data_IF_409582077624
#
_entry.id   IF_409582077624
#
_cell.length_a   1.000
_cell.length_b   1.000
_cell.length_c   1.000
_cell.angle_alpha   90.00
_cell.angle_beta   90.00
_cell.angle_gamma   90.00
#
_symmetry.space_group_name_H-M   'P 1'
#
loop_
_entity.id
_entity.type
_entity.pdbx_description
1 polymer ?
#
# COMPACT_ATOMS: atom_id res chain seq x y z
N UNK A 1 -1.06 -17.35 -6.20
CA UNK A 1 0.56 -15.90 -5.84
C UNK A 1 0.19 -15.55 -4.23
N UNK A 2 1.61 -15.29 -3.90
CA UNK A 2 1.94 -14.69 -2.59
C UNK A 2 2.12 -13.23 -2.35
N UNK A 3 0.87 -12.75 -1.97
CA UNK A 3 0.18 -10.91 -1.57
C UNK A 3 1.03 -10.35 -0.67
N UNK A 4 1.51 -9.50 -0.78
CA UNK A 4 2.08 -8.47 0.55
C UNK A 4 1.17 -7.56 1.05
N UNK A 5 0.42 -7.56 1.75
CA UNK A 5 -0.44 -6.65 2.33
C UNK A 5 0.33 -5.74 3.10
N UNK A 6 0.68 -4.33 2.73
CA UNK A 6 0.77 -3.69 3.82
C UNK A 6 -0.11 -2.40 4.09
N UNK A 7 0.02 -2.91 5.48
CA UNK A 7 -0.97 -2.00 6.35
C UNK A 7 -1.00 -0.80 7.03
N UNK A 8 -1.66 0.21 7.03
CA UNK A 8 -1.17 1.48 8.28
C UNK A 8 -2.97 2.19 8.93
N UNK A 9 -3.12 1.77 9.95
CA UNK A 9 -3.77 2.13 10.64
C UNK A 9 -3.34 1.91 12.35
N UNK A 10 -4.01 2.63 13.28
CA UNK A 10 -3.89 2.71 14.57
C UNK A 10 -4.29 2.37 15.04
N UNK A 11 -5.31 1.05 14.79
CA UNK A 11 -6.00 0.26 15.38
C UNK A 11 -6.41 -0.82 14.19
N UNK A 12 -5.92 -2.21 14.34
CA UNK A 12 -6.13 -2.84 13.60
C UNK A 12 -7.77 -3.86 13.37
N UNK A 13 -7.53 -3.99 15.11
CA UNK A 13 -8.98 -4.47 15.40
C UNK A 13 -10.21 -3.34 15.33
N UNK A 14 -11.73 -3.76 14.96
CA UNK A 14 -12.25 -2.81 15.22
C UNK A 14 -12.46 -1.55 14.66
N UNK A 15 -11.51 -1.37 13.60
CA UNK A 15 -11.35 -0.54 12.23
C UNK A 15 -12.03 -1.03 10.87
N UNK A 16 -12.34 -0.07 9.97
CA UNK A 16 -13.16 -0.11 8.67
C UNK A 16 -11.90 -0.33 7.73
N UNK A 17 -10.51 0.26 7.93
CA UNK A 17 -9.27 -0.51 7.12
C UNK A 17 -8.96 -1.92 7.75
N UNK A 18 -9.42 -2.07 8.84
CA UNK A 18 -9.07 -3.37 9.35
C UNK A 18 -9.91 -4.46 8.99
N UNK A 19 -11.12 -4.51 8.58
CA UNK A 19 -12.42 -4.90 7.94
C UNK A 19 -12.17 -5.11 6.15
N UNK A 20 -11.44 -4.23 6.09
CA UNK A 20 -10.91 -3.70 4.47
C UNK A 20 -9.96 -5.17 3.97
N UNK A 21 -8.52 -5.20 5.04
CA UNK A 21 -7.32 -6.13 5.05
C UNK A 21 -8.82 -7.32 5.34
N UNK A 22 -9.47 -8.15 6.16
CA UNK A 22 -9.88 -9.27 6.63
C UNK A 22 -10.66 -9.74 5.14
N UNK A 23 -11.63 -8.76 4.66
CA UNK A 23 -12.42 -9.01 3.27
C UNK A 23 -11.40 -9.29 1.73
N UNK A 24 -10.32 -8.38 2.23
CA UNK A 24 -9.08 -8.71 1.46
C UNK A 24 -8.81 -10.26 0.92
N UNK A 25 -7.99 -10.43 2.36
CA UNK A 25 -7.49 -11.69 2.47
C UNK A 25 -8.49 -12.84 1.90
N UNK A 26 -10.14 -12.60 2.65
CA UNK A 26 -11.28 -13.61 2.30
C UNK A 26 -11.07 -13.87 0.17
N UNK A 27 -11.14 -12.53 -0.34
CA UNK A 27 -10.95 -12.98 -1.82
C UNK A 27 -9.92 -13.26 -2.29
N UNK A 28 -8.93 -13.13 -1.79
CA UNK A 28 -7.66 -14.15 -2.02
C UNK A 28 -7.31 -15.59 -1.65
N UNK A 29 -7.85 -15.55 -0.97
CA UNK A 29 -7.60 -16.98 -0.85
C UNK A 29 -8.86 -18.00 -1.69
N UNK A 30 -9.83 -16.83 -1.45
CA UNK A 30 -10.81 -17.57 -2.64
C UNK A 30 -10.33 -17.78 -3.54
N UNK A 31 -9.84 -17.00 -4.58
CA UNK A 31 -8.70 -17.15 -5.56
C UNK A 31 -7.68 -18.17 -5.66
N UNK A 32 -7.39 -18.84 -4.55
CA UNK A 32 -6.46 -19.37 -4.12
C UNK A 32 -4.78 -18.29 -3.86
N UNK A 33 -4.87 -17.76 -3.65
CA UNK A 33 -4.03 -17.03 -3.41
C UNK A 33 -3.79 -16.98 -1.50
N UNK A 34 -2.28 -16.91 -1.72
CA UNK A 34 -2.30 -16.46 -0.10
C UNK A 34 -1.38 -14.79 0.07
N UNK A 35 -1.78 -14.19 1.19
CA UNK A 35 -0.96 -13.42 2.09
C UNK A 35 0.04 -13.35 3.06
N UNK A 36 0.56 -12.22 3.33
CA UNK A 36 1.17 -12.29 4.36
C UNK A 36 0.73 -10.51 4.69
N UNK A 37 0.52 -10.05 5.98
CA UNK A 37 0.11 -8.92 6.21
C UNK A 37 1.59 -8.23 7.02
N UNK A 38 1.63 -6.82 6.56
CA UNK A 38 3.01 -5.78 6.91
C UNK A 38 1.87 -5.24 7.94
N UNK A 39 1.57 -5.13 9.26
CA UNK A 39 0.94 -4.05 9.95
C UNK A 39 2.34 -3.09 10.33
N UNK A 40 2.46 -1.88 10.20
CA UNK A 40 3.62 -1.25 9.95
C UNK A 40 3.16 -0.89 11.97
N UNK A 41 2.31 -0.66 11.90
CA UNK A 41 2.03 0.08 13.33
C UNK A 41 1.96 -0.95 14.14
N UNK A 42 1.31 -2.17 13.96
CA UNK A 42 1.84 -3.27 15.29
C UNK A 42 2.93 -3.86 15.52
N UNK A 43 4.00 -3.52 14.26
CA UNK A 43 5.39 -4.21 14.18
C UNK A 43 6.34 -2.87 14.63
N UNK A 44 5.68 -1.88 15.13
CA UNK A 44 6.39 -0.65 15.64
C UNK A 44 7.18 0.01 14.47
N UNK A 45 7.29 -0.29 13.26
CA UNK A 45 7.79 0.23 12.06
C UNK A 45 8.29 1.82 12.36
N UNK A 46 9.34 2.35 12.59
CA UNK A 46 9.75 4.07 12.74
C UNK A 46 9.87 4.57 11.16
N UNK A 47 9.05 5.17 10.85
CA UNK A 47 8.75 5.90 9.65
C UNK A 47 9.76 6.79 9.42
N UNK A 48 10.44 7.11 10.70
CA UNK A 48 11.82 8.15 10.16
C UNK A 48 12.64 7.81 9.72
N UNK A 49 13.19 8.33 8.43
CA UNK A 49 14.58 8.25 7.45
C UNK A 49 15.14 8.41 8.83
N UNK A 50 16.65 7.40 9.06
CA UNK A 50 17.58 8.51 9.85
C UNK A 50 18.74 8.23 8.80
N UNK A 51 19.67 8.58 9.36
CA UNK A 51 20.84 8.62 8.49
C UNK A 51 21.75 7.46 7.74
N UNK A 52 22.05 6.38 8.59
CA UNK A 52 22.58 5.44 8.36
C UNK A 52 21.06 4.78 7.02
N UNK A 53 19.92 5.17 6.81
CA UNK A 53 18.96 4.63 6.07
C UNK A 53 19.05 5.63 4.60
N UNK A 54 19.84 6.78 4.55
CA UNK A 54 19.95 8.11 3.45
C UNK A 54 20.44 7.01 2.48
N UNK A 55 19.81 7.54 1.23
CA UNK A 55 20.37 6.89 -0.02
C UNK A 55 21.82 7.46 0.02
N UNK A 56 22.87 6.69 -0.81
CA UNK A 56 24.19 7.17 -1.12
C UNK A 56 24.04 7.29 -2.79
N UNK A 57 24.06 7.80 -3.57
CA UNK A 57 23.76 7.88 -4.96
C UNK A 57 25.30 7.03 -5.38
N UNK A 58 26.42 7.60 -4.76
CA UNK A 58 27.94 7.26 -5.30
C UNK A 58 28.37 6.16 -4.88
N UNK A 59 27.47 5.45 -3.99
CA UNK A 59 27.91 4.27 -3.42
C UNK A 59 26.60 3.32 -3.77
N UNK A 60 26.88 2.81 -4.85
CA UNK A 60 25.45 1.67 -5.31
C UNK A 60 26.15 0.30 -4.20
N UNK A 61 26.66 0.00 -3.62
CA UNK A 61 27.32 -0.73 -2.55
C UNK A 61 26.58 -0.66 -1.18
N UNK A 62 25.94 0.40 -0.71
CA UNK A 62 25.64 0.57 0.78
C UNK A 62 24.60 -0.34 1.00
N UNK A 63 25.17 -0.51 2.47
CA UNK A 63 24.55 -1.72 2.96
C UNK A 63 23.45 -0.72 4.20
N UNK A 64 22.40 -0.80 3.52
CA UNK A 64 21.15 -0.44 4.60
C UNK A 64 21.19 -1.07 6.19
N UNK A 65 20.06 -0.60 7.11
CA UNK A 65 19.82 -0.94 8.60
C UNK A 65 18.96 -2.43 8.01
N UNK A 66 19.07 -3.04 9.13
CA UNK A 66 18.70 -4.63 9.54
C UNK A 66 17.16 -4.53 9.13
N UNK A 67 16.72 -3.34 9.87
CA UNK A 67 15.22 -3.37 9.49
C UNK A 67 14.99 -2.79 8.06
N UNK A 68 15.71 -2.13 7.47
CA UNK A 68 15.62 -1.99 5.89
C UNK A 68 15.71 -3.33 4.71
N UNK A 69 16.43 -4.32 5.29
CA UNK A 69 17.03 -5.50 4.73
C UNK A 69 15.76 -6.64 4.97
N UNK A 70 15.48 -6.72 5.89
CA UNK A 70 14.15 -7.51 6.28
C UNK A 70 13.16 -7.33 5.54
N UNK A 71 12.90 -5.93 5.43
CA UNK A 71 11.35 -5.05 4.56
C UNK A 71 11.67 -5.56 3.30
N UNK A 72 12.77 -5.39 2.40
CA UNK A 72 13.00 -5.31 1.19
C UNK A 72 13.03 -6.95 0.84
N UNK A 73 13.55 -7.87 1.84
CA UNK A 73 13.82 -9.43 1.84
C UNK A 73 11.68 -9.57 1.72
N UNK A 74 11.30 -9.32 2.52
CA UNK A 74 9.23 -9.70 2.65
C UNK A 74 8.88 -9.00 1.33
N UNK A 75 9.40 -7.78 0.88
CA UNK A 75 8.58 -7.37 -0.42
C UNK A 75 8.78 -8.42 -1.43
N UNK A 76 10.33 -8.72 -1.23
CA UNK A 76 10.67 -9.79 -2.80
C UNK A 76 10.36 -11.15 -2.32
N UNK A 77 9.79 -11.46 -1.62
CA UNK A 77 9.26 -13.10 -1.49
C UNK A 77 7.93 -13.27 -1.86
N UNK A 78 7.15 -11.60 -2.07
CA UNK A 78 5.90 -11.52 -2.64
C UNK A 78 5.85 -11.19 -4.01
N UNK A 79 4.73 -11.76 -4.70
CA UNK A 79 4.23 -11.94 -6.25
C UNK A 79 3.82 -10.14 -6.58
N UNK A 80 2.87 -9.97 -5.44
CA UNK A 80 2.23 -8.73 -5.74
C UNK A 80 2.40 -8.12 -4.36
N UNK A 81 1.33 -6.73 -4.65
CA UNK A 81 1.29 -5.99 -3.49
C UNK A 81 0.38 -5.31 -3.49
N UNK A 82 -0.46 -5.34 -2.29
CA UNK A 82 -1.61 -4.67 -1.95
C UNK A 82 -1.18 -3.50 -0.44
N UNK A 83 -2.15 -2.46 -0.58
CA UNK A 83 -1.89 -1.79 0.12
C UNK A 83 -3.28 -1.09 0.96
N UNK A 84 -3.10 -0.82 2.03
CA UNK A 84 -4.86 -0.71 2.42
C UNK A 84 -4.48 0.39 4.26
N UNK A 85 -4.80 1.77 4.04
CA UNK A 85 -4.36 2.66 4.13
C UNK A 85 -5.71 3.18 4.67
N UNK A 86 -6.21 4.48 5.44
CA UNK A 86 -6.79 5.50 5.47
C UNK A 86 -6.30 6.78 4.84
N UNK A 87 -7.31 7.45 3.29
CA UNK A 87 -6.67 8.41 2.75
C UNK A 87 -6.48 9.98 4.03
N UNK A 88 -5.25 10.26 4.13
CA UNK A 88 -5.03 11.23 5.10
C UNK A 88 -4.68 12.27 4.07
N UNK A 89 -4.88 13.43 3.70
CA UNK A 89 -4.42 14.91 3.40
C UNK A 89 -4.15 14.35 1.93
N UNK A 90 -5.23 13.80 1.52
CA UNK A 90 -4.78 13.15 -0.19
C UNK A 90 -3.82 12.40 -0.31
N UNK A 91 -3.17 11.16 0.44
CA UNK A 91 -2.09 10.70 0.48
C UNK A 91 -1.70 9.59 1.43
N UNK A 92 -0.44 8.51 1.38
CA UNK A 92 -0.95 7.70 2.27
C UNK A 92 -0.59 8.48 3.86
N UNK A 93 -0.78 7.55 4.68
CA UNK A 93 -0.04 8.29 6.30
C UNK A 93 0.87 8.24 6.49
N UNK A 94 1.57 8.75 7.31
CA UNK A 94 3.03 9.22 7.54
C UNK A 94 3.65 8.00 7.62
N UNK A 95 3.15 6.69 8.29
CA UNK A 95 4.04 5.43 8.35
C UNK A 95 4.26 4.53 7.07
N UNK A 96 3.07 4.50 6.51
CA UNK A 96 3.29 4.05 5.11
C UNK A 96 4.34 4.87 4.23
N UNK A 97 3.85 5.90 3.97
CA UNK A 97 4.83 6.79 3.28
C UNK A 97 6.83 7.09 3.91
N UNK A 98 6.92 6.79 4.93
CA UNK A 98 8.19 6.53 5.55
C UNK A 98 8.35 5.50 5.29
N UNK A 99 7.82 4.37 5.26
CA UNK A 99 8.08 2.57 5.24
C UNK A 99 8.67 2.76 3.37
N UNK A 100 7.60 3.33 2.71
CA UNK A 100 8.40 3.43 1.16
C UNK A 100 9.92 4.52 0.77
N UNK A 101 9.58 5.30 1.90
CA UNK A 101 11.14 6.54 1.66
C UNK A 101 12.25 5.73 2.49
N UNK A 102 12.01 4.55 3.29
CA UNK A 102 13.17 4.17 3.89
C UNK A 102 13.67 2.92 3.49
N UNK A 103 12.36 1.93 2.23
CA UNK A 103 13.07 0.80 2.42
C UNK A 103 12.81 0.50 0.65
N UNK A 104 12.38 1.46 -0.29
CA UNK A 104 12.66 1.52 -1.60
C UNK A 104 13.57 2.21 -1.97
N UNK A 105 14.56 1.58 -1.83
CA UNK A 105 15.82 2.51 -1.61
C UNK A 105 16.46 2.46 -2.93
N UNK A 106 17.02 3.51 -3.54
CA UNK A 106 18.32 3.95 -5.09
C UNK A 106 18.97 2.56 -5.34
N UNK A 107 18.71 1.68 -6.78
CA UNK A 107 19.64 0.69 -6.73
C UNK A 107 19.21 -0.45 -6.33
N UNK A 108 17.31 -0.32 -5.67
CA UNK A 108 16.77 -1.68 -5.30
C UNK A 108 15.46 -1.47 -6.00
N UNK A 109 14.84 -0.32 -5.43
CA UNK A 109 13.45 -0.32 -5.80
C UNK A 109 13.27 0.65 -7.09
N UNK A 110 14.41 1.49 -7.34
CA UNK A 110 14.50 2.25 -8.83
C UNK A 110 15.94 3.05 -9.17
N UNK A 111 16.20 3.45 -10.26
CA UNK A 111 17.63 4.03 -10.80
C UNK A 111 18.00 2.48 -11.36
N UNK A 112 19.08 2.30 -10.99
CA UNK A 112 19.65 0.66 -11.65
C UNK A 112 18.93 -0.47 -11.91
N UNK A 113 17.80 -1.02 -10.92
CA UNK A 113 16.97 -1.86 -10.71
C UNK A 113 15.81 -1.30 -10.49
N UNK A 114 14.61 -2.14 -11.17
CA UNK A 114 13.51 -1.90 -10.29
C UNK A 114 12.52 -3.19 -9.78
N UNK A 115 11.64 -2.92 -9.24
CA UNK A 115 10.84 -4.00 -8.61
C UNK A 115 10.22 -5.05 -9.52
N UNK A 116 10.61 -5.82 -9.52
CA UNK A 116 9.91 -7.18 -10.16
C UNK A 116 8.57 -7.62 -10.16
N UNK A 117 8.11 -7.03 -8.91
CA UNK A 117 6.45 -7.50 -9.19
C UNK A 117 5.69 -6.64 -10.71
N UNK A 118 4.71 -7.62 -10.93
CA UNK A 118 4.10 -6.78 -12.25
C UNK A 118 2.45 -6.04 -11.64
N UNK A 119 1.66 -6.51 -10.79
CA UNK A 119 0.71 -5.82 -9.64
C UNK A 119 1.31 -5.03 -8.62
N UNK A 120 -0.04 -4.14 -8.46
CA UNK A 120 0.06 -3.54 -6.77
C UNK A 120 -1.77 -2.55 -6.68
N UNK A 121 -1.89 -3.33 -5.95
CA UNK A 121 -3.89 -2.75 -5.61
C UNK A 121 -3.05 -1.45 -3.81
N UNK A 122 -3.98 -0.50 -4.39
CA UNK A 122 -3.90 0.50 -3.49
C UNK A 122 -5.28 0.79 -2.78
N UNK A 123 -5.50 0.43 -1.88
CA UNK A 123 -6.76 0.61 -1.20
C UNK A 123 -7.09 1.94 -0.19
N UNK A 124 -7.80 3.12 -0.54
CA UNK A 124 -7.41 3.97 0.32
C UNK A 124 -9.15 4.33 0.86
N UNK A 125 -9.10 4.06 2.20
CA UNK A 125 -10.57 4.43 2.87
C UNK A 125 -11.12 6.05 2.93
N UNK A 126 -11.69 6.71 2.49
CA UNK A 126 -12.16 8.28 2.34
C UNK A 126 -13.47 8.10 3.23
N UNK A 127 -13.61 9.32 3.65
CA UNK A 127 -14.70 9.93 4.50
C UNK A 127 -15.65 10.58 3.58
N UNK A 128 -15.00 11.24 2.51
CA UNK A 128 -15.79 12.10 1.87
C UNK A 128 -16.48 11.11 0.54
N UNK A 129 -17.43 11.69 -0.42
CA UNK A 129 -17.97 10.98 -1.43
C UNK A 129 -16.92 11.43 -2.60
N UNK A 130 -17.20 11.11 -3.89
CA UNK A 130 -16.42 10.59 -5.03
C UNK A 130 -16.80 11.84 -5.84
N UNK A 131 -17.75 12.86 -5.88
CA UNK A 131 -18.08 13.46 -6.62
C UNK A 131 -17.42 15.03 -5.86
N UNK A 132 -17.09 14.75 -4.48
CA UNK A 132 -15.99 15.68 -3.31
C UNK A 132 -14.54 15.78 -4.41
N UNK A 133 -14.22 14.24 -3.92
CA UNK A 133 -13.18 14.12 -4.45
C UNK A 133 -13.04 14.51 -6.26
N UNK A 134 -13.40 14.12 -6.65
CA UNK A 134 -13.70 14.62 -8.15
C UNK A 134 -13.67 16.19 -8.60
N UNK A 135 -14.53 17.30 -8.02
CA UNK A 135 -14.55 18.54 -7.94
C UNK A 135 -13.35 19.25 -7.78
N UNK A 136 -12.19 18.81 -6.52
CA UNK A 136 -11.18 18.84 -6.41
C UNK A 136 -9.71 18.61 -6.95
N UNK A 137 -10.03 17.52 -7.75
CA UNK A 137 -8.69 16.52 -8.43
C UNK A 137 -8.21 16.04 -7.42
N UNK A 138 -8.57 15.49 -6.22
CA UNK A 138 -8.00 14.74 -5.57
C UNK A 138 -7.61 13.22 -5.77
N UNK A 139 -8.51 13.17 -6.52
CA UNK A 139 -8.40 10.83 -6.77
C UNK A 139 -7.53 11.54 -8.23
N UNK A 140 -7.54 12.33 -8.72
CA UNK A 140 -6.29 12.56 -10.04
C UNK A 140 -4.87 13.08 -9.39
N UNK A 141 -4.99 13.80 -8.39
CA UNK A 141 -3.94 14.01 -7.76
C UNK A 141 -3.23 12.78 -7.37
N UNK A 142 -3.80 12.23 -6.31
CA UNK A 142 -3.76 10.46 -5.69
C UNK A 142 -3.41 9.87 -7.04
N UNK A 143 -3.90 9.82 -7.89
CA UNK A 143 -3.73 8.26 -8.81
C UNK A 143 -2.17 8.93 -9.21
N UNK A 144 -2.13 10.10 -9.76
CA UNK A 144 -0.63 11.10 -10.42
C UNK A 144 0.46 10.58 -9.50
N UNK A 145 0.33 10.77 -8.13
CA UNK A 145 1.19 10.34 -6.87
C UNK A 145 1.39 9.30 -6.60
N UNK A 146 0.56 8.61 -6.16
CA UNK A 146 0.66 6.74 -5.92
C UNK A 146 0.86 6.02 -6.83
N UNK A 147 0.07 6.37 -7.83
CA UNK A 147 0.33 4.81 -8.87
C UNK A 147 1.07 5.55 -9.69
N UNK A 148 1.28 6.75 -10.17
CA UNK A 148 2.27 6.93 -11.42
C UNK A 148 3.66 7.08 -10.65
N UNK A 149 3.70 7.95 -10.13
CA UNK A 149 5.07 8.55 -9.25
C UNK A 149 5.61 7.61 -8.28
N UNK A 150 4.59 6.77 -7.94
CA UNK A 150 5.39 5.28 -6.68
C UNK A 150 5.44 4.24 -7.43
N UNK A 151 4.49 3.89 -7.84
CA UNK A 151 4.48 2.28 -8.23
C UNK A 151 4.86 2.12 -9.73
N UNK A 152 4.41 2.69 -10.34
CA UNK A 152 5.22 2.53 -11.65
C UNK A 152 6.18 3.39 -12.41
N UNK A 153 6.61 4.55 -11.51
CA UNK A 153 7.98 4.37 -11.36
C UNK A 153 9.21 3.61 -10.73
N UNK A 154 8.67 2.93 -9.65
CA UNK A 154 9.64 1.68 -9.01
C UNK A 154 9.23 0.49 -9.98
N UNK A 155 8.52 0.42 -11.48
CA UNK A 155 8.56 -0.94 -12.12
C UNK A 155 6.97 -1.75 -11.84
N UNK A 156 6.71 -1.25 -11.29
CA UNK A 156 5.07 -1.90 -10.87
C UNK A 156 4.03 -1.60 -12.31
N UNK A 157 3.52 -1.96 -13.02
CA UNK A 157 3.42 -1.10 -14.08
C UNK A 157 1.66 -1.52 -14.28
N UNK A 158 1.25 -2.40 -13.53
CA UNK A 158 -0.24 -2.64 -13.35
C UNK A 158 -0.59 -2.33 -11.71
N UNK A 159 -0.25 -0.93 -11.49
CA UNK A 159 -1.00 -0.47 -9.99
C UNK A 159 -2.28 0.41 -10.43
N UNK A 160 -3.11 -0.05 -9.91
CA UNK A 160 -4.84 0.31 -9.46
C UNK A 160 -4.57 1.34 -8.32
N UNK A 161 -4.90 2.37 -8.08
CA UNK A 161 -5.93 2.66 -7.50
C UNK A 161 -7.25 2.58 -6.61
N UNK A 162 -7.78 2.24 -5.58
CA UNK A 162 -9.18 2.02 -5.33
C UNK A 162 -9.59 2.95 -3.79
N UNK A 163 -10.66 3.94 -4.43
CA UNK A 163 -10.84 4.77 -3.32
C UNK A 163 -12.38 3.96 -2.75
N UNK A 164 -12.45 3.66 -1.49
CA UNK A 164 -13.82 3.43 -0.96
C UNK A 164 -14.33 4.70 -0.15
N UNK A 165 -14.76 5.59 -0.83
CA UNK A 165 -15.46 6.30 -0.68
C UNK A 165 -16.69 6.42 0.76
N UNK A 166 -17.25 7.41 1.56
CA UNK A 166 -18.41 7.52 1.73
C UNK A 166 -18.56 6.60 3.23
N UNK A 167 -17.12 6.29 3.90
CA UNK A 167 -17.04 5.57 4.73
C UNK A 167 -17.81 5.71 6.77
N UNK A 168 -18.19 6.75 6.20
CA UNK A 168 -18.38 7.28 7.17
C UNK A 168 -20.41 7.48 7.44
N UNK A 169 -21.25 7.12 6.19
CA UNK A 169 -22.17 7.38 5.35
C UNK A 169 -23.00 6.16 6.16
N UNK A 170 -22.63 5.20 6.82
CA UNK A 170 -23.34 4.12 7.59
C UNK A 170 -22.99 2.59 7.00
N UNK A 171 -23.64 1.53 7.99
CA UNK A 171 -23.23 -0.23 7.73
C UNK A 171 -23.24 -0.38 6.29
N UNK A 172 -24.87 0.58 5.57
CA UNK A 172 -25.06 -0.59 4.27
C UNK A 172 -23.86 -0.11 3.29
N UNK A 173 -23.44 1.20 3.42
CA UNK A 173 -21.76 1.89 2.59
C UNK A 173 -20.89 1.04 2.53
N UNK A 174 -20.65 0.44 3.86
CA UNK A 174 -19.48 -0.16 4.44
C UNK A 174 -20.01 -1.73 3.56
N UNK A 175 -20.39 -1.97 3.90
CA UNK A 175 -21.00 -3.48 3.62
C UNK A 175 -20.88 -3.38 2.02
N UNK A 176 -21.30 -2.60 1.08
CA UNK A 176 -21.01 -2.38 -0.10
C UNK A 176 -19.47 -2.26 -0.81
N UNK A 177 -18.56 -1.76 0.19
CA UNK A 177 -17.53 -0.99 -0.04
C UNK A 177 -16.87 -2.57 0.35
N UNK A 178 -16.91 -3.49 1.56
CA UNK A 178 -16.54 -4.74 1.76
C UNK A 178 -16.51 -5.63 0.87
N UNK A 179 -17.57 -5.88 0.37
CA UNK A 179 -18.34 -6.87 -0.99
C UNK A 179 -17.36 -6.76 -1.89
N UNK A 180 -17.43 -5.41 -2.35
CA UNK A 180 -16.46 -4.75 -3.75
C UNK A 180 -14.81 -4.93 -3.31
N UNK A 181 -14.01 -5.34 -2.22
CA UNK A 181 -13.20 -5.52 -1.85
C UNK A 181 -12.41 -6.96 -1.63
N UNK A 182 -13.91 -8.00 -1.53
CA UNK A 182 -13.86 -8.85 -1.71
C UNK A 182 -13.76 -9.55 -3.09
N UNK A 183 -14.15 -9.17 -3.68
CA UNK A 183 -14.44 -9.13 -5.04
C UNK A 183 -12.93 -8.74 -5.91
N UNK A 184 -12.58 -7.63 -5.54
CA UNK A 184 -11.21 -7.27 -5.85
C UNK A 184 -10.03 -8.31 -5.90
N UNK A 185 -10.37 -8.46 -4.41
CA UNK A 185 -9.44 -9.76 -4.06
C UNK A 185 -9.31 -11.08 -4.73
N UNK A 186 -10.22 -11.34 -5.40
CA UNK A 186 -10.62 -12.43 -6.06
C UNK A 186 -10.02 -12.38 -6.82
N UNK A 187 -10.52 -11.05 -8.17
CA UNK A 187 -10.18 -11.10 -9.76
C UNK A 187 -8.96 -9.94 -9.98
N UNK A 188 -8.41 -9.19 -9.27
CA UNK A 188 -7.59 -8.58 -9.64
C UNK A 188 -5.85 -8.95 -9.46
N UNK A 189 -5.43 -10.07 -8.88
CA UNK A 189 -4.27 -10.82 -8.83
C UNK A 189 -4.24 -12.22 -9.87
#
# INVERSE_FOLDING_TARGET
MNILIVFDHPRRDGSFCGAVVDHLQEGLSAAGHTSEVADLRAEGFDPRLPVADEPDWDDPAKVYSSEVLREQARVMRAEALAFVFPVWWWSFPATTKGWIDRVWNHGWAYGSRKLPHKKALLIGTASSDAEAYAKRGYDTAMQTQLVTGIMQYCGIPEARLELLYDVMAGPETRDAQLARVRDLGATYF
#
